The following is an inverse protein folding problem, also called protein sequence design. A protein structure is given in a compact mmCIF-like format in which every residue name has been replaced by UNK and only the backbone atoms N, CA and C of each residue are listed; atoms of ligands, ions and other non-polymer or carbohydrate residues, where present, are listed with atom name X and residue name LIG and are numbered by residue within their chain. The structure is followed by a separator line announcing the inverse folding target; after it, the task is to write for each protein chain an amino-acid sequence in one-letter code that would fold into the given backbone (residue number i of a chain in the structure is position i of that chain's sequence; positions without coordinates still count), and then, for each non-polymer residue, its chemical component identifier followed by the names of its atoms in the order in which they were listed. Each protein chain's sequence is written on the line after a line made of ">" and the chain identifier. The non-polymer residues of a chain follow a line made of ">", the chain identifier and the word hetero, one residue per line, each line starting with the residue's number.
data_IF_091169514238
#
_entry.id   IF_091169514238
#
_cell.length_a   1.000
_cell.length_b   1.000
_cell.length_c   1.000
_cell.angle_alpha   90.00
_cell.angle_beta   90.00
_cell.angle_gamma   90.00
#
_symmetry.space_group_name_H-M   'P 1'
#
loop_
_entity.id
_entity.type
_entity.pdbx_description
1 polymer ?
#
# COMPACT_ATOMS: atom_id res chain seq x y z
N UNK A 1 12.74 -17.82 -4.15
CA UNK A 1 13.38 -19.18 -2.93
C UNK A 1 13.96 -20.05 -4.09
N UNK A 2 13.46 -21.00 -4.62
CA UNK A 2 13.81 -21.85 -5.49
C UNK A 2 14.69 -21.91 -6.12
N UNK A 3 14.76 -20.79 -7.10
CA UNK A 3 15.77 -20.42 -8.24
C UNK A 3 16.73 -19.66 -7.11
N UNK A 4 16.87 -19.24 -6.13
CA UNK A 4 18.15 -18.48 -5.33
C UNK A 4 19.31 -18.48 -6.02
N UNK A 5 20.02 -19.01 -6.28
CA UNK A 5 21.02 -19.59 -7.02
C UNK A 5 21.26 -19.35 -8.14
N UNK A 6 20.56 -18.98 -8.75
CA UNK A 6 20.40 -18.62 -10.22
C UNK A 6 20.48 -16.94 -10.53
N UNK A 7 20.42 -16.61 -9.28
CA UNK A 7 20.06 -14.89 -9.61
C UNK A 7 21.25 -14.20 -8.37
N UNK A 8 21.95 -13.36 -9.02
CA UNK A 8 23.05 -12.65 -7.91
C UNK A 8 22.84 -10.77 -8.43
N UNK A 9 23.19 -9.95 -7.18
CA UNK A 9 23.00 -8.78 -6.78
C UNK A 9 21.64 -8.03 -7.43
N UNK A 10 20.70 -8.54 -6.96
CA UNK A 10 19.26 -8.67 -6.79
C UNK A 10 18.74 -7.68 -5.56
N UNK A 11 18.33 -6.23 -5.78
CA UNK A 11 17.98 -5.18 -5.25
C UNK A 11 16.15 -5.50 -5.15
N UNK A 12 16.11 -5.34 -4.53
CA UNK A 12 14.27 -5.76 -4.46
C UNK A 12 13.55 -4.56 -3.33
N UNK A 13 13.12 -3.83 -3.53
CA UNK A 13 12.28 -2.41 -3.03
C UNK A 13 10.75 -2.96 -2.60
N UNK A 14 10.38 -3.10 -1.37
CA UNK A 14 8.97 -3.15 -0.84
C UNK A 14 9.31 -2.30 0.20
N UNK A 15 7.40 -1.87 0.99
CA UNK A 15 7.18 -1.24 1.91
C UNK A 15 5.88 -1.65 2.80
N UNK A 16 6.02 -1.77 4.03
CA UNK A 16 5.13 -2.04 4.90
C UNK A 16 4.46 -3.60 4.67
N UNK A 17 5.05 -4.30 4.40
CA UNK A 17 4.49 -6.11 4.55
C UNK A 17 4.41 -6.31 5.64
N UNK A 18 3.18 -6.28 4.92
CA UNK A 18 2.82 -7.71 6.54
C UNK A 18 2.68 -9.06 7.20
N UNK A 19 3.82 -9.53 6.64
CA UNK A 19 4.12 -11.00 6.60
C UNK A 19 5.49 -10.93 6.28
N UNK A 20 6.14 -12.46 6.52
CA UNK A 20 7.50 -12.49 5.65
C UNK A 20 8.21 -12.44 4.83
N UNK A 21 9.14 -11.94 4.42
CA UNK A 21 9.42 -11.32 3.15
C UNK A 21 10.45 -12.76 2.40
N UNK A 22 9.95 -14.13 1.56
CA UNK A 22 10.41 -14.49 1.51
C UNK A 22 12.06 -15.08 0.82
N UNK A 23 12.41 -13.64 0.43
CA UNK A 23 13.69 -13.70 -0.38
C UNK A 23 14.63 -13.05 0.48
N UNK A 24 13.92 -12.53 1.46
CA UNK A 24 15.32 -12.52 2.86
C UNK A 24 14.95 -13.74 3.72
N UNK A 25 14.40 -14.71 3.96
CA UNK A 25 14.03 -15.91 4.87
C UNK A 25 14.79 -16.96 4.01
N UNK A 26 15.27 -16.34 2.54
CA UNK A 26 15.97 -17.81 1.87
C UNK A 26 17.36 -17.29 2.00
N UNK A 27 17.62 -16.21 2.13
CA UNK A 27 19.02 -15.90 1.74
C UNK A 27 19.07 -14.67 3.23
N UNK A 28 19.46 -15.27 4.42
CA UNK A 28 19.55 -14.32 5.21
C UNK A 28 21.53 -13.51 5.43
N UNK A 29 22.11 -14.53 4.66
CA UNK A 29 24.06 -14.13 4.66
C UNK A 29 23.68 -12.85 3.07
N UNK A 30 22.28 -12.43 2.72
CA UNK A 30 22.22 -11.56 1.84
C UNK A 30 23.16 -11.75 0.75
N UNK A 31 23.97 -12.75 0.08
CA UNK A 31 24.36 -13.48 -0.99
C UNK A 31 23.90 -13.31 -2.35
N UNK A 32 21.99 -13.16 -2.08
CA UNK A 32 21.86 -13.01 -3.74
C UNK A 32 20.88 -11.74 -3.73
N UNK A 33 20.16 -11.30 -2.72
CA UNK A 33 19.08 -9.92 -2.60
C UNK A 33 19.44 -9.59 -1.28
N UNK A 34 19.44 -8.06 -1.91
CA UNK A 34 19.55 -6.64 -0.86
C UNK A 34 17.88 -6.65 -0.70
N UNK A 35 17.52 -6.42 0.44
CA UNK A 35 15.63 -5.98 0.33
C UNK A 35 15.96 -4.31 1.23
N UNK A 36 15.47 -3.60 0.71
CA UNK A 36 15.36 -2.20 1.03
C UNK A 36 13.81 -1.89 0.77
N UNK A 37 13.67 -1.15 2.33
CA UNK A 37 12.37 -0.46 2.59
C UNK A 37 11.92 1.36 2.46
N UNK A 38 11.27 2.23 2.39
CA UNK A 38 11.20 3.09 3.11
C UNK A 38 9.85 3.50 3.81
N UNK A 39 9.16 2.26 4.19
CA UNK A 39 8.24 2.65 5.22
C UNK A 39 8.35 1.33 6.41
N UNK A 40 8.59 1.35 7.34
CA UNK A 40 8.94 -0.10 7.58
C UNK A 40 7.31 -0.35 8.89
N UNK A 41 6.85 -1.64 8.31
CA UNK A 41 6.15 -2.41 9.22
C UNK A 41 6.59 -2.65 10.54
N UNK A 42 5.88 -3.72 11.15
CA UNK A 42 6.34 -4.17 12.51
C UNK A 42 7.68 -5.36 12.22
N UNK A 43 7.24 -5.98 10.97
CA UNK A 43 8.11 -7.15 10.44
C UNK A 43 9.43 -6.33 10.08
N UNK A 44 9.55 -5.64 9.25
CA UNK A 44 10.42 -5.17 8.14
C UNK A 44 11.09 -3.96 9.23
N UNK A 45 10.91 -3.64 10.61
CA UNK A 45 11.73 -3.09 11.85
C UNK A 45 12.76 -4.05 12.22
N UNK A 46 12.23 -5.24 12.62
CA UNK A 46 12.14 -6.18 12.98
C UNK A 46 14.00 -6.77 12.10
N UNK A 47 13.68 -7.06 10.65
CA UNK A 47 14.41 -7.13 9.94
C UNK A 47 15.63 -5.39 9.79
N UNK A 48 15.35 -4.83 9.82
CA UNK A 48 16.16 -3.58 9.49
C UNK A 48 17.88 -3.60 11.14
N UNK A 49 16.60 -4.14 12.18
CA UNK A 49 17.07 -4.19 13.81
C UNK A 49 18.91 -5.74 13.03
N UNK A 50 18.08 -6.68 12.39
CA UNK A 50 19.17 -7.56 11.99
C UNK A 50 19.94 -7.21 11.06
N UNK A 51 20.07 -6.38 10.53
CA UNK A 51 20.89 -5.75 9.09
C UNK A 51 20.42 -6.83 7.93
N UNK A 52 19.19 -7.12 7.87
CA UNK A 52 18.75 -7.42 6.75
C UNK A 52 17.57 -6.76 5.80
N UNK A 53 18.02 -5.46 6.07
CA UNK A 53 17.04 -4.90 5.24
C UNK A 53 17.13 -3.11 5.32
N UNK A 54 17.43 -2.74 4.20
CA UNK A 54 18.07 -1.58 4.61
C UNK A 54 16.96 0.13 4.08
N UNK A 55 17.24 0.96 5.19
CA UNK A 55 15.73 1.82 5.30
C UNK A 55 16.03 3.12 4.82
N UNK A 56 15.69 3.24 3.95
CA UNK A 56 15.63 4.64 3.03
C UNK A 56 14.69 5.63 3.33
N UNK A 57 14.98 6.72 4.07
CA UNK A 57 14.31 7.71 4.55
C UNK A 57 13.73 8.72 3.48
N UNK A 58 12.67 8.40 3.33
CA UNK A 58 11.85 9.51 2.45
C UNK A 58 10.22 9.67 2.81
N UNK A 59 10.13 11.06 2.38
CA UNK A 59 8.79 11.63 2.70
C UNK A 59 7.84 11.24 1.40
N UNK A 60 6.73 10.66 2.18
CA UNK A 60 5.62 10.11 0.83
C UNK A 60 5.54 11.00 -0.31
N UNK A 61 4.89 12.37 -0.26
CA UNK A 61 4.47 12.96 -1.26
C UNK A 61 6.02 12.92 -2.07
N UNK A 62 6.94 12.65 -1.91
CA UNK A 62 8.22 12.73 -3.16
C UNK A 62 8.90 11.48 -3.39
N UNK A 63 7.86 10.55 -3.31
CA UNK A 63 8.32 9.13 -3.49
C UNK A 63 8.09 8.71 -5.07
N UNK A 64 7.05 9.43 -5.50
CA UNK A 64 6.98 9.45 -7.03
C UNK A 64 8.47 10.22 -7.90
N UNK A 65 8.68 11.31 -7.10
CA UNK A 65 9.35 11.93 -7.63
C UNK A 65 10.94 11.29 -7.82
N UNK A 66 11.58 10.94 -6.28
CA UNK A 66 12.26 9.84 -6.67
C UNK A 66 12.31 8.07 -7.45
N UNK A 67 11.38 7.88 -7.23
CA UNK A 67 11.31 6.85 -8.40
C UNK A 67 11.75 7.31 -10.08
N UNK A 68 11.18 8.65 -10.09
CA UNK A 68 11.42 9.12 -11.71
C UNK A 68 13.09 9.72 -11.88
N UNK A 69 13.31 10.00 -10.90
CA UNK A 69 14.60 10.87 -11.04
C UNK A 69 16.27 10.01 -10.74
N UNK A 70 15.58 8.68 -9.58
CA UNK A 70 16.70 8.94 -9.33
C UNK A 70 17.17 7.10 -8.84
N UNK A 71 15.92 6.39 -8.92
CA UNK A 71 15.85 4.83 -8.61
C UNK A 71 15.42 4.48 -10.27
N UNK A 72 16.41 3.61 -10.49
CA UNK A 72 16.02 2.68 -11.60
C UNK A 72 15.29 1.26 -11.12
N UNK A 73 14.48 1.10 -11.61
CA UNK A 73 13.60 -0.06 -11.25
C UNK A 73 13.35 -0.84 -12.74
N UNK A 74 14.09 -2.42 -12.77
CA UNK A 74 14.23 -2.81 -13.62
C UNK A 74 13.09 -3.54 -14.33
N UNK A 75 12.09 -4.24 -13.24
CA UNK A 75 11.19 -4.78 -12.90
C UNK A 75 10.26 -4.28 -11.81
N UNK A 76 8.97 -4.08 -12.43
CA UNK A 76 8.18 -3.57 -11.53
C UNK A 76 7.11 -4.67 -11.39
N UNK A 77 6.57 -5.45 -10.25
CA UNK A 77 5.56 -6.17 -10.11
C UNK A 77 4.38 -5.59 -9.29
N UNK A 78 3.45 -6.27 -9.25
CA UNK A 78 1.63 -5.21 -8.83
C UNK A 78 0.85 -6.76 -8.66
N UNK A 79 0.39 -6.56 -7.60
CA UNK A 79 -1.06 -7.57 -7.87
C UNK A 79 -2.19 -6.37 -8.08
N UNK A 80 -3.05 -6.60 -8.91
CA UNK A 80 -3.97 -5.98 -9.51
C UNK A 80 -5.24 -7.02 -9.60
N UNK A 81 -6.60 -6.09 -9.44
CA UNK A 81 -8.04 -6.28 -9.87
C UNK A 81 -8.16 -7.01 -11.00
N UNK A 82 -9.12 -7.96 -11.76
CA UNK A 82 -8.99 -8.84 -13.18
C UNK A 82 -9.63 -7.72 -14.26
N UNK A 83 -8.61 -7.64 -15.37
CA UNK A 83 -9.11 -6.73 -16.40
C UNK A 83 -10.52 -6.61 -16.50
N UNK A 84 -10.71 -5.01 -16.54
CA UNK A 84 -12.14 -5.06 -16.90
C UNK A 84 -12.00 -4.80 -19.14
N UNK A 85 -13.35 -5.11 -19.47
CA UNK A 85 -13.83 -4.84 -21.07
C UNK A 85 -12.97 -3.85 -21.75
N UNK A 86 -12.35 -2.85 -21.40
CA UNK A 86 -11.88 -1.63 -21.82
C UNK A 86 -9.62 -2.21 -22.08
N UNK A 87 -9.64 -2.95 -21.44
CA UNK A 87 -8.07 -3.43 -21.35
C UNK A 87 -7.45 -2.62 -19.80
N UNK A 88 -8.50 -2.36 -18.97
CA UNK A 88 -7.57 -1.97 -17.72
C UNK A 88 -7.48 -2.62 -16.45
N UNK A 89 -6.51 -3.25 -15.87
CA UNK A 89 -6.27 -3.37 -14.62
C UNK A 89 -6.53 -2.35 -13.70
N UNK A 90 -7.09 -2.34 -12.39
CA UNK A 90 -7.36 -1.84 -11.47
C UNK A 90 -6.54 -1.99 -10.15
N UNK A 91 -5.34 -1.29 -9.39
CA UNK A 91 -4.21 -1.52 -8.46
C UNK A 91 -4.47 -1.17 -7.26
N UNK A 92 -6.38 -1.59 -7.14
CA UNK A 92 -6.96 -1.61 -5.85
C UNK A 92 -6.73 -0.98 -5.10
N UNK A 93 -6.52 -1.24 -3.53
CA UNK A 93 -6.16 -0.68 -2.26
C UNK A 93 -5.21 0.03 -2.45
N UNK A 94 -4.07 -0.37 -3.01
CA UNK A 94 -2.41 0.13 -3.02
C UNK A 94 -2.25 0.62 -4.16
N UNK A 95 -2.86 1.53 -4.50
CA UNK A 95 -2.48 3.08 -5.62
C UNK A 95 -1.35 3.95 -5.36
N UNK A 96 -1.30 4.05 -4.19
CA UNK A 96 0.29 5.03 -3.78
C UNK A 96 0.85 5.48 -4.80
N UNK A 97 2.10 5.25 -4.61
CA UNK A 97 3.15 5.42 -5.93
C UNK A 97 3.48 4.63 -7.20
N UNK A 98 2.83 3.40 -7.04
CA UNK A 98 2.38 2.06 -7.91
C UNK A 98 2.93 2.90 -9.44
N UNK A 99 2.17 3.58 -9.77
CA UNK A 99 2.22 4.59 -11.05
C UNK A 99 3.63 4.92 -11.74
N UNK A 100 4.10 5.54 -10.33
CA UNK A 100 5.49 6.07 -10.72
C UNK A 100 6.71 4.97 -11.21
N UNK A 101 6.15 3.82 -10.04
CA UNK A 101 6.77 2.89 -10.59
C UNK A 101 7.30 2.07 -11.43
N UNK A 102 5.67 1.92 -12.10
CA UNK A 102 4.95 0.96 -13.44
C UNK A 102 5.93 1.61 -14.43
N UNK A 103 5.52 2.88 -14.43
CA UNK A 103 5.87 4.82 -15.57
C UNK A 103 7.14 3.81 -15.96
N UNK A 104 8.67 4.03 -14.54
CA UNK A 104 10.11 3.51 -15.06
C UNK A 104 10.39 2.43 -15.08
N UNK A 105 9.87 1.32 -15.28
CA UNK A 105 10.30 -0.24 -15.11
C UNK A 105 10.43 -0.51 -16.38
N UNK A 106 11.45 -1.47 -16.89
CA UNK A 106 11.90 -2.08 -18.18
C UNK A 106 10.63 -2.88 -18.28
N UNK A 107 10.52 -3.34 -17.56
CA UNK A 107 9.58 -4.58 -17.41
C UNK A 107 8.25 -4.57 -16.24
N UNK A 108 7.23 -4.64 -16.70
CA UNK A 108 5.88 -4.73 -16.06
C UNK A 108 5.40 -6.06 -15.67
N UNK A 109 5.11 -6.27 -14.69
CA UNK A 109 4.83 -8.00 -14.42
C UNK A 109 3.36 -7.68 -13.49
N UNK A 110 1.67 -8.03 -13.96
CA UNK A 110 1.12 -8.13 -13.63
C UNK A 110 -0.02 -8.86 -12.89
N UNK A 111 0.13 -9.44 -11.45
CA UNK A 111 -0.05 -10.84 -10.79
C UNK A 111 -1.97 -10.21 -10.95
N UNK A 112 -2.66 -10.98 -11.46
CA UNK A 112 -3.77 -10.87 -11.19
C UNK A 112 -4.88 -11.92 -10.23
N UNK A 113 -5.21 -10.93 -9.00
CA UNK A 113 -5.89 -11.75 -7.87
C UNK A 113 -7.68 -10.89 -7.81
N UNK A 114 -8.42 -11.88 -7.79
CA UNK A 114 -9.85 -12.08 -7.98
C UNK A 114 -10.74 -11.12 -7.33
N UNK A 115 -9.55 -11.68 -5.69
CA UNK A 115 -10.18 -10.94 -4.45
C UNK A 115 -9.71 -9.57 -4.41
N UNK A 116 -8.97 -8.88 -5.28
CA UNK A 116 -8.63 -7.97 -5.15
C UNK A 116 -9.95 -6.94 -5.31
N UNK A 117 -10.45 -5.80 -4.58
CA UNK A 117 -12.45 -5.17 -5.22
C UNK A 117 -11.30 -3.70 -5.79
N UNK A 118 -12.21 -3.48 -7.15
CA UNK A 118 -12.31 -2.36 -7.79
C UNK A 118 -12.11 -0.99 -7.19
N UNK A 119 -11.27 -0.24 -6.79
CA UNK A 119 -11.35 0.91 -5.93
C UNK A 119 -11.49 2.41 -7.45
N UNK A 120 -12.18 3.60 -7.21
CA UNK A 120 -11.96 4.34 -7.92
C UNK A 120 -10.91 5.60 -7.06
N UNK A 121 -10.06 6.23 -7.30
CA UNK A 121 -9.21 7.13 -6.38
C UNK A 121 -9.02 8.39 -7.46
N UNK A 122 -9.49 8.17 -8.59
CA UNK A 122 -9.64 9.68 -9.48
C UNK A 122 -8.22 9.50 -10.31
N UNK A 123 -6.91 9.05 -9.52
CA UNK A 123 -5.82 9.41 -10.53
C UNK A 123 -5.04 8.19 -10.50
N UNK A 124 -4.33 7.56 -11.58
CA UNK A 124 -2.88 6.26 -11.04
C UNK A 124 -3.78 5.21 -10.55
N UNK A 125 -5.19 5.02 -10.54
CA UNK A 125 -5.92 3.88 -10.33
C UNK A 125 -5.68 2.79 -11.07
N UNK A 126 -5.52 2.90 -12.42
CA UNK A 126 -5.28 1.74 -13.22
C UNK A 126 -4.35 1.94 -14.23
N UNK A 127 -3.89 0.69 -14.95
CA UNK A 127 -3.03 0.38 -16.01
C UNK A 127 -3.53 -0.32 -17.00
N UNK A 128 -3.43 0.18 -18.46
CA UNK A 128 -3.84 -0.20 -19.66
C UNK A 128 -2.97 -1.74 -20.43
N UNK A 129 -3.45 -2.68 -20.44
CA UNK A 129 -2.88 -3.89 -20.96
C UNK A 129 -1.85 -3.38 -21.86
N UNK A 130 -1.37 -2.90 -22.51
CA UNK A 130 -0.67 -1.88 -23.79
C UNK A 130 0.67 -1.46 -23.00
N UNK A 131 0.68 -1.28 -21.24
CA UNK A 131 1.64 -1.25 -21.37
C UNK A 131 2.09 -2.02 -20.13
N UNK A 132 1.86 -3.20 -20.47
CA UNK A 132 2.33 -4.30 -19.30
C UNK A 132 2.59 -5.53 -20.34
N UNK A 133 4.06 -5.95 -19.90
CA UNK A 133 4.37 -7.07 -20.45
C UNK A 133 4.38 -8.46 -19.94
N UNK A 134 3.70 -8.88 -19.01
CA UNK A 134 3.28 -9.63 -18.43
C UNK A 134 2.32 -9.92 -17.37
N UNK A 135 1.72 -10.87 -17.62
CA UNK A 135 0.22 -10.63 -16.66
C UNK A 135 0.38 -12.10 -16.13
N UNK A 136 0.22 -12.61 -15.22
CA UNK A 136 0.36 -13.79 -14.21
C UNK A 136 -0.77 -13.97 -13.94
N UNK A 137 -1.46 -14.95 -13.46
CA UNK A 137 -2.61 -15.55 -12.81
C UNK A 137 -1.85 -15.80 -11.19
N UNK A 138 -2.60 -15.24 -9.99
CA UNK A 138 -1.96 -15.31 -8.61
C UNK A 138 -2.90 -16.27 -8.48
N UNK A 139 -2.18 -16.81 -7.00
CA UNK A 139 -2.90 -18.11 -6.25
C UNK A 139 -4.03 -17.16 -5.69
N UNK A 140 -4.87 -16.22 -5.92
CA UNK A 140 -5.74 -15.62 -5.25
C UNK A 140 -5.79 -15.74 -3.91
N UNK A 141 -5.24 -15.24 -3.20
CA UNK A 141 -5.50 -15.08 -1.76
C UNK A 141 -6.21 -13.92 -1.23
N UNK A 142 -6.39 -14.32 -0.32
CA UNK A 142 -7.45 -13.27 0.23
C UNK A 142 -7.38 -11.89 0.58
N UNK A 143 -8.03 -11.00 0.26
CA UNK A 143 -8.14 -9.76 0.78
C UNK A 143 -7.28 -9.61 2.23
N UNK A 144 -6.12 -8.78 2.61
CA UNK A 144 -6.43 -8.75 4.28
C UNK A 144 -6.59 -7.63 4.62
N UNK A 145 -7.54 -7.61 5.82
CA UNK A 145 -7.91 -7.11 6.74
C UNK A 145 -7.25 -6.17 7.36
N UNK A 146 -6.89 -4.96 7.73
CA UNK A 146 -6.20 -4.04 8.42
C UNK A 146 -6.47 -4.47 9.95
N UNK A 147 -5.96 -4.85 11.31
CA UNK A 147 -6.37 -4.80 12.43
C UNK A 147 -6.47 -4.03 13.01
N UNK A 148 -7.87 -4.45 13.54
CA UNK A 148 -8.68 -3.12 14.27
C UNK A 148 -8.08 -3.23 15.85
N UNK A 149 -7.95 -1.77 15.92
CA UNK A 149 -7.17 -1.05 17.28
C UNK A 149 -8.28 -1.00 18.17
N UNK A 150 -8.65 -1.52 19.37
CA UNK A 150 -9.48 -1.13 20.43
C UNK A 150 -9.57 0.58 20.68
N UNK A 151 -10.72 0.97 20.82
CA UNK A 151 -10.76 1.86 21.56
C UNK A 151 -10.61 2.78 22.99
N UNK A 152 -9.47 3.26 23.19
CA UNK A 152 -9.59 3.96 24.36
C UNK A 152 -10.35 5.27 24.94
N UNK A 153 -10.44 5.05 26.21
CA UNK A 153 -11.25 6.38 26.98
C UNK A 153 -11.03 7.33 26.54
N UNK A 154 -9.41 7.43 26.38
CA UNK A 154 -8.61 8.96 25.75
C UNK A 154 -9.23 9.09 23.97
N UNK A 155 -9.33 7.82 23.17
CA UNK A 155 -9.59 8.18 21.91
C UNK A 155 -11.17 8.71 21.84
N UNK A 156 -11.97 7.90 23.04
CA UNK A 156 -13.34 8.56 22.70
C UNK A 156 -13.65 9.87 23.18
N UNK A 157 -12.74 10.05 24.39
CA UNK A 157 -12.53 11.76 24.57
C UNK A 157 -12.44 12.97 23.58
N UNK A 158 -11.42 12.54 22.67
CA UNK A 158 -10.87 13.39 21.87
C UNK A 158 -11.83 13.20 20.57
N UNK A 159 -12.42 12.18 20.32
CA UNK A 159 -13.21 12.12 19.41
C UNK A 159 -14.47 13.21 19.46
N UNK A 160 -15.16 12.91 20.86
CA UNK A 160 -16.43 13.51 21.22
C UNK A 160 -15.85 15.23 21.30
N UNK A 161 -14.31 15.67 22.04
CA UNK A 161 -14.17 17.22 21.81
C UNK A 161 -13.99 17.68 20.16
N UNK A 162 -14.03 16.78 19.39
CA UNK A 162 -13.84 17.03 17.79
C UNK A 162 -15.03 17.40 17.18
N UNK A 163 -16.16 16.49 17.37
CA UNK A 163 -17.11 16.40 16.57
C UNK A 163 -18.04 17.82 16.65
N UNK A 164 -18.16 18.68 17.66
CA UNK A 164 -18.41 19.78 17.65
C UNK A 164 -18.45 20.35 16.83
N UNK A 165 -16.68 20.26 16.47
CA UNK A 165 -16.26 21.41 14.94
C UNK A 165 -16.30 21.18 13.72
N UNK A 166 -17.02 19.63 13.38
CA UNK A 166 -17.18 19.42 12.30
C UNK A 166 -18.64 19.90 11.45
N UNK A 167 -18.86 20.52 10.63
CA UNK A 167 -20.21 20.96 10.34
C UNK A 167 -20.81 20.20 8.64
N UNK A 168 -21.83 20.55 7.96
CA UNK A 168 -22.62 20.44 7.42
C UNK A 168 -21.49 20.77 6.14
N UNK A 169 -21.37 19.96 5.06
CA UNK A 169 -20.46 19.93 4.17
C UNK A 169 -19.02 19.78 4.06
N UNK A 170 -18.58 19.88 5.64
CA UNK A 170 -17.54 19.34 5.43
C UNK A 170 -16.45 18.39 5.03
N UNK A 171 -15.22 18.23 4.50
CA UNK A 171 -14.53 17.28 4.12
C UNK A 171 -13.55 16.67 5.17
N UNK A 172 -13.54 15.42 5.41
CA UNK A 172 -12.92 15.16 6.12
C UNK A 172 -11.94 14.07 5.99
N UNK A 173 -10.79 14.08 6.85
CA UNK A 173 -9.78 12.44 6.66
C UNK A 173 -9.99 12.07 7.52
N UNK A 174 -10.13 10.77 7.92
CA UNK A 174 -10.05 9.93 8.76
C UNK A 174 -8.27 8.83 8.63
N UNK A 175 -8.04 8.58 9.87
CA UNK A 175 -6.44 7.79 9.70
C UNK A 175 -6.53 6.69 10.52
N UNK A 176 -5.78 6.02 10.33
CA UNK A 176 -6.30 4.61 11.38
C UNK A 176 -5.91 4.36 12.45
N UNK A 177 -6.55 3.73 13.43
CA UNK A 177 -5.91 4.22 15.00
C UNK A 177 -7.05 4.12 15.70
N UNK A 178 -7.38 4.15 17.04
CA UNK A 178 -8.79 4.03 17.81
C UNK A 178 -9.50 5.32 17.92
N UNK A 179 -8.69 6.18 18.01
CA UNK A 179 -9.22 7.78 18.03
C UNK A 179 -9.82 7.88 16.25
N UNK A 180 -9.95 8.10 15.15
CA UNK A 180 -10.31 8.15 13.95
C UNK A 180 -11.17 7.10 13.35
N UNK A 181 -11.22 6.06 14.31
CA UNK A 181 -12.24 4.86 14.14
C UNK A 181 -13.70 5.32 15.22
N UNK A 182 -13.26 5.63 16.43
CA UNK A 182 -14.89 6.60 17.31
C UNK A 182 -15.44 7.70 16.40
N UNK A 183 -14.56 8.70 15.93
CA UNK A 183 -14.60 9.93 15.07
C UNK A 183 -15.76 9.32 13.93
N UNK A 184 -15.09 8.41 13.36
CA UNK A 184 -16.08 8.02 11.83
C UNK A 184 -17.35 7.55 12.39
N UNK A 185 -17.65 6.73 13.67
CA UNK A 185 -18.67 6.00 13.97
C UNK A 185 -19.42 7.42 14.76
N UNK A 186 -18.78 8.12 15.17
CA UNK A 186 -19.96 9.54 16.04
C UNK A 186 -20.61 10.16 14.68
N UNK A 187 -19.25 10.77 14.12
CA UNK A 187 -19.93 11.17 12.22
C UNK A 187 -21.15 10.26 11.68
N UNK A 188 -20.90 8.94 11.19
CA UNK A 188 -22.28 8.20 11.06
C UNK A 188 -23.66 8.29 11.82
N UNK A 189 -23.12 8.46 12.71
CA UNK A 189 -24.90 8.58 13.96
C UNK A 189 -24.65 9.76 14.14
N UNK A 190 -24.24 11.51 14.22
CA UNK A 190 -24.93 12.90 14.09
C UNK A 190 -25.31 12.68 13.00
N UNK A 191 -26.18 14.13 12.90
CA UNK A 191 -27.18 14.83 12.07
C UNK A 191 -26.41 15.32 10.65
N UNK A 192 -25.30 15.33 10.84
CA UNK A 192 -24.53 15.75 9.79
C UNK A 192 -24.66 15.14 8.38
N UNK A 193 -25.06 16.28 7.20
CA UNK A 193 -24.98 15.48 6.15
C UNK A 193 -23.91 16.31 5.27
N UNK A 194 -23.92 16.12 3.64
CA UNK A 194 -23.33 16.73 2.55
C UNK A 194 -21.79 16.30 3.11
N UNK A 195 -21.46 15.73 3.72
CA UNK A 195 -20.14 15.19 4.26
C UNK A 195 -18.81 14.40 3.32
N UNK A 196 -18.23 15.03 2.88
CA UNK A 196 -17.06 14.87 1.84
C UNK A 196 -16.00 13.58 2.47
N UNK A 197 -15.24 13.11 1.61
CA UNK A 197 -14.00 12.20 2.51
C UNK A 197 -12.79 12.42 1.51
N UNK A 198 -12.01 12.62 2.49
CA UNK A 198 -10.93 12.87 1.18
C UNK A 198 -9.47 12.45 1.89
N UNK A 199 -9.15 11.26 2.41
CA UNK A 199 -8.52 10.18 2.84
C UNK A 199 -7.11 9.24 2.12
N UNK A 200 -5.95 9.16 2.62
CA UNK A 200 -5.35 7.69 2.08
C UNK A 200 -5.62 6.69 3.14
N UNK A 201 -6.18 6.58 3.60
CA UNK A 201 -6.78 5.13 3.97
C UNK A 201 -8.17 5.37 4.12
N UNK A 202 -8.96 4.19 3.74
CA UNK A 202 -10.68 4.13 3.93
C UNK A 202 -10.85 2.90 4.81
N UNK A 203 -11.00 3.07 6.13
CA UNK A 203 -11.92 2.53 6.82
C UNK A 203 -12.66 1.73 7.17
N UNK A 204 -13.30 0.63 8.16
CA UNK A 204 -14.51 0.52 8.28
C UNK A 204 -15.34 1.78 9.29
N UNK A 205 -14.30 2.61 9.79
CA UNK A 205 -14.99 3.47 10.77
C UNK A 205 -16.52 4.38 10.23
#
# INVERSE_FOLDING_TARGET
>A
AARRDELHDVKVRGNLCAGPVQIVECDPEQAHFLYHTWHCSAYERRLCDRGLCYFTPMIFRNLAWYYREFLTVNVAMASVAPMDRHGYFNLSAVTGVSRAILDRADIVILEVNEHLPRLRGGFDEVIHISDVDMVVEGAHAPFTDLPAHPATAEDTAIANLLLPHICDGATVQLGIGGMPTVLGKLLARSGLHDLGMHTELCSDA
#
